data_IF_444721004066
#
_entry.id   IF_444721004066
#
_cell.length_a   1.000
_cell.length_b   1.000
_cell.length_c   1.000
_cell.angle_alpha   90.00
_cell.angle_beta   90.00
_cell.angle_gamma   90.00
#
_symmetry.space_group_name_H-M   'P 1'
#
loop_
_entity.id
_entity.type
_entity.pdbx_description
1 polymer ?
#
# COMPACT_ATOMS: atom_id res chain seq x y z
N UNK A 1 -3.76 -9.01 -15.80
CA UNK A 1 -4.04 -7.38 -16.46
C UNK A 1 -4.60 -6.74 -15.48
N UNK A 2 -4.71 -5.63 -15.66
CA UNK A 2 -4.94 -4.32 -14.38
C UNK A 2 -6.34 -4.14 -14.50
N UNK A 3 -6.75 -4.13 -13.11
CA UNK A 3 -8.15 -3.83 -12.89
C UNK A 3 -7.82 -2.58 -11.81
N UNK A 4 -9.73 -1.83 -12.15
CA UNK A 4 -9.27 -1.07 -11.23
C UNK A 4 -10.03 0.57 -11.51
N UNK A 5 -10.30 1.76 -10.57
CA UNK A 5 -10.56 2.78 -11.14
C UNK A 5 -9.85 4.02 -10.36
N UNK A 6 -9.69 5.03 -10.41
CA UNK A 6 -9.24 6.33 -10.10
C UNK A 6 -9.32 6.74 -8.66
N UNK A 7 -10.77 6.22 -7.85
CA UNK A 7 -10.61 5.73 -6.41
C UNK A 7 -9.70 4.72 -5.37
N UNK A 8 -8.97 4.22 -6.76
CA UNK A 8 -8.51 3.22 -5.55
C UNK A 8 -7.29 4.08 -5.01
N UNK A 9 -6.76 3.56 -3.80
CA UNK A 9 -5.60 4.29 -2.91
C UNK A 9 -4.71 2.97 -2.50
N UNK A 10 -4.02 3.84 -1.99
CA UNK A 10 -2.85 2.69 -0.78
C UNK A 10 -2.59 3.99 0.15
N UNK A 11 -2.29 3.16 1.51
CA UNK A 11 -1.74 3.69 2.58
C UNK A 11 -0.98 2.75 3.66
N UNK A 12 -0.05 3.50 4.36
CA UNK A 12 0.28 2.90 5.56
C UNK A 12 -0.03 3.68 6.83
N UNK A 13 0.52 2.83 8.04
CA UNK A 13 0.16 3.83 9.07
C UNK A 13 1.77 3.79 9.86
N UNK A 14 2.30 4.78 10.33
CA UNK A 14 3.63 5.06 10.77
C UNK A 14 3.36 5.08 12.36
N UNK A 15 3.54 4.13 12.83
CA UNK A 15 3.30 4.33 14.09
C UNK A 15 4.83 4.67 15.10
N UNK A 16 6.02 4.88 14.44
CA UNK A 16 7.11 5.49 14.88
C UNK A 16 6.39 7.42 14.63
N UNK A 17 5.76 7.75 13.60
CA UNK A 17 5.24 9.25 13.78
C UNK A 17 4.80 9.32 14.72
N UNK A 18 3.76 8.71 15.15
CA UNK A 18 2.67 8.68 16.33
C UNK A 18 3.24 9.31 17.82
N UNK A 19 4.60 7.80 17.99
CA UNK A 19 5.44 8.20 19.20
C UNK A 19 6.38 9.27 19.47
N UNK A 20 6.82 9.46 18.38
CA UNK A 20 7.57 10.83 18.38
C UNK A 20 7.11 12.59 18.45
N UNK A 21 5.63 12.31 18.66
CA UNK A 21 5.21 13.63 18.43
C UNK A 21 5.12 14.20 17.26
N UNK A 22 5.35 13.52 16.08
CA UNK A 22 5.01 14.77 14.68
C UNK A 22 4.03 14.36 13.94
N UNK A 23 3.09 13.64 14.65
CA UNK A 23 1.59 13.29 14.30
C UNK A 23 1.24 14.98 13.87
N UNK A 24 0.84 14.74 12.54
CA UNK A 24 0.38 15.88 11.84
C UNK A 24 -1.54 15.60 12.01
N UNK A 25 -2.00 16.40 13.09
CA UNK A 25 -3.50 16.25 13.40
C UNK A 25 -4.26 14.72 13.93
N UNK A 26 -3.17 13.92 14.53
CA UNK A 26 -3.48 13.04 15.31
C UNK A 26 -3.37 13.31 16.87
N UNK A 27 -3.91 12.35 17.70
CA UNK A 27 -3.79 12.17 19.28
C UNK A 27 -2.53 11.43 19.53
N UNK A 28 -1.18 11.98 20.55
CA UNK A 28 0.22 12.00 20.99
C UNK A 28 -0.35 10.33 21.26
N UNK A 29 0.37 9.72 20.42
CA UNK A 29 0.91 8.00 20.88
C UNK A 29 -0.37 6.99 19.81
N UNK A 30 -0.76 7.74 19.07
CA UNK A 30 -1.28 7.20 17.65
C UNK A 30 -0.69 6.63 16.28
N UNK A 31 -0.96 6.04 16.03
CA UNK A 31 -0.20 5.56 14.36
C UNK A 31 -0.29 6.86 13.56
N UNK A 32 0.12 7.31 12.40
CA UNK A 32 0.25 9.06 11.40
C UNK A 32 -0.20 8.01 10.35
N UNK A 33 -1.72 8.36 9.78
CA UNK A 33 -1.69 7.51 8.53
C UNK A 33 -1.37 8.44 7.79
N UNK A 34 -1.03 8.09 6.69
CA UNK A 34 -0.72 8.63 4.83
C UNK A 34 -1.04 7.72 3.99
N UNK A 35 -2.26 8.38 3.16
CA UNK A 35 -2.52 7.86 2.20
C UNK A 35 -2.55 8.63 0.61
N UNK A 36 -2.14 7.43 -0.02
CA UNK A 36 -1.65 8.05 -1.43
C UNK A 36 -2.84 7.51 -2.31
N UNK A 37 -3.32 9.01 -2.96
CA UNK A 37 -4.18 8.93 -3.89
C UNK A 37 -3.79 8.67 -5.75
N UNK A 38 -4.78 8.32 -6.76
CA UNK A 38 -4.28 8.38 -8.01
C UNK A 38 -3.52 9.66 -8.17
N UNK A 39 -2.45 9.39 -8.88
CA UNK A 39 -1.67 10.81 -9.44
C UNK A 39 -2.33 11.13 -10.96
N UNK A 40 -2.73 10.43 -11.41
CA UNK A 40 -3.40 10.06 -12.98
C UNK A 40 -2.41 9.63 -14.04
N UNK A 41 -1.19 9.65 -13.45
CA UNK A 41 -0.04 9.28 -14.65
C UNK A 41 -0.48 7.89 -15.36
N UNK A 42 -0.80 7.01 -14.96
CA UNK A 42 -1.13 5.57 -15.26
C UNK A 42 -2.74 5.25 -14.61
N UNK A 43 -3.12 4.05 -15.54
CA UNK A 43 -4.24 2.80 -14.52
C UNK A 43 -3.83 1.73 -14.17
N UNK A 44 -2.99 1.52 -13.33
CA UNK A 44 -2.57 0.00 -13.39
C UNK A 44 -2.77 -0.19 -11.62
N UNK A 45 -4.18 0.39 -11.56
CA UNK A 45 -4.76 0.21 -10.04
C UNK A 45 -4.11 -1.17 -9.29
N UNK A 46 -4.89 -2.11 -9.79
CA UNK A 46 -4.99 -3.71 -9.18
C UNK A 46 -4.34 -4.77 -10.27
N UNK A 47 -3.83 -5.44 -9.66
CA UNK A 47 -3.48 -6.59 -10.45
C UNK A 47 -3.59 -8.08 -9.56
N UNK A 48 -4.04 -9.04 -10.05
CA UNK A 48 -3.51 -10.28 -9.63
C UNK A 48 -3.28 -11.54 -10.81
N UNK A 49 -2.85 -12.65 -10.33
CA UNK A 49 -2.89 -13.75 -11.52
C UNK A 49 -2.73 -15.09 -10.37
N UNK A 50 -2.50 -16.06 -10.50
CA UNK A 50 -2.17 -17.66 -9.43
C UNK A 50 -1.27 -16.94 -8.55
N UNK A 51 -0.35 -16.34 -8.59
CA UNK A 51 0.69 -16.44 -7.83
C UNK A 51 0.75 -14.91 -6.78
N UNK A 52 -0.23 -14.41 -6.88
CA UNK A 52 -0.10 -12.53 -6.23
C UNK A 52 -1.23 -12.06 -6.29
N UNK A 53 -1.40 -11.41 -5.60
CA UNK A 53 -2.07 -9.71 -5.37
C UNK A 53 -1.64 -8.85 -5.44
N UNK A 54 -1.68 -7.53 -6.24
CA UNK A 54 -0.99 -6.25 -5.92
C UNK A 54 -1.57 -5.16 -6.14
N UNK A 55 -1.85 -4.20 -6.00
CA UNK A 55 -1.77 -2.28 -5.47
C UNK A 55 -0.93 -1.49 -6.32
N UNK A 56 -1.05 -0.86 -7.32
CA UNK A 56 -0.16 0.17 -8.04
C UNK A 56 1.12 -0.32 -8.66
N UNK A 57 0.54 -0.40 -10.48
CA UNK A 57 1.40 -0.94 -10.65
C UNK A 57 2.49 0.30 -12.10
N UNK A 58 3.35 -0.06 -12.45
CA UNK A 58 4.32 1.23 -13.18
C UNK A 58 5.89 0.31 -13.51
N UNK A 59 6.77 0.45 -13.11
CA UNK A 59 8.08 -0.28 -13.72
C UNK A 59 8.23 -1.16 -13.11
N UNK A 60 7.50 -2.50 -13.57
CA UNK A 60 7.57 -3.72 -13.01
C UNK A 60 7.66 -3.69 -11.63
N UNK A 61 7.35 -2.96 -10.54
CA UNK A 61 7.22 -3.04 -9.37
C UNK A 61 5.44 -2.27 -9.06
N UNK A 62 5.18 -3.00 -7.56
CA UNK A 62 3.92 -2.34 -7.13
C UNK A 62 4.30 -2.09 -5.48
N UNK A 63 2.99 -0.76 -5.41
CA UNK A 63 3.04 -0.57 -3.96
C UNK A 63 2.93 -1.18 -3.02
N UNK A 64 1.85 -2.18 -3.44
CA UNK A 64 2.49 -3.37 -2.56
C UNK A 64 2.25 -4.60 -3.84
N UNK A 65 2.87 -6.02 -3.29
CA UNK A 65 1.97 -7.39 -3.71
C UNK A 65 2.02 -8.43 -2.52
N UNK A 66 1.00 -9.33 -2.53
CA UNK A 66 0.88 -10.58 -1.51
C UNK A 66 1.15 -11.49 -2.56
N UNK A 67 1.93 -12.55 -2.23
CA UNK A 67 2.23 -13.90 -3.09
C UNK A 67 0.67 -14.69 -2.32
N UNK A 68 0.50 -15.57 -3.11
CA UNK A 68 -0.77 -16.26 -2.85
C UNK A 68 -0.76 -17.48 -2.02
N UNK A 69 0.73 -17.32 -1.26
CA UNK A 69 0.80 -17.58 0.25
C UNK A 69 0.13 -17.16 1.65
N UNK A 70 0.02 -15.56 1.27
CA UNK A 70 -0.61 -14.79 1.71
C UNK A 70 0.45 -14.45 3.12
N UNK A 71 2.09 -14.71 2.99
CA UNK A 71 2.74 -14.76 3.61
C UNK A 71 3.93 -13.90 3.39
N UNK A 72 4.20 -13.41 1.92
CA UNK A 72 5.16 -13.30 1.66
C UNK A 72 5.08 -11.85 0.81
N UNK A 73 5.27 -10.50 1.13
CA UNK A 73 5.11 -9.86 0.48
C UNK A 73 5.78 -8.59 -0.21
N UNK A 74 5.80 -7.61 -1.01
CA UNK A 74 6.86 -6.56 -1.56
C UNK A 74 6.33 -5.40 -1.46
N UNK A 75 7.02 -4.23 -1.45
CA UNK A 75 6.83 -3.13 -1.65
C UNK A 75 7.61 -2.06 -2.37
N UNK A 76 7.04 -1.18 -2.95
CA UNK A 76 7.85 0.02 -3.81
C UNK A 76 7.37 0.79 -3.92
N UNK A 77 7.98 2.28 -3.97
CA UNK A 77 7.32 3.40 -4.75
C UNK A 77 7.00 2.79 -6.58
N UNK A 78 5.76 3.70 -6.07
CA UNK A 78 5.22 3.93 -7.61
C UNK A 78 4.73 4.88 -8.41
N UNK A 79 5.00 5.33 -9.51
CA UNK A 79 4.10 6.51 -10.24
C UNK A 79 2.58 6.11 -9.75
N UNK A 80 1.56 5.32 -10.12
CA UNK A 80 0.41 5.02 -9.84
C UNK A 80 0.04 5.66 -8.69
N UNK A 81 0.52 6.01 -7.46
CA UNK A 81 0.15 6.64 -6.38
C UNK A 81 1.07 7.07 -5.54
N UNK A 82 2.42 7.60 -6.86
CA UNK A 82 2.89 8.34 -6.11
C UNK A 82 3.87 8.12 -4.64
N UNK A 83 3.40 6.79 -3.98
CA UNK A 83 3.70 6.47 -2.63
C UNK A 83 5.29 5.94 -2.94
N UNK A 84 5.88 5.83 -1.35
CA UNK A 84 7.34 5.62 -0.79
C UNK A 84 7.10 3.77 -0.89
N UNK A 85 8.22 3.20 -0.30
CA UNK A 85 8.09 2.17 -0.04
C UNK A 85 6.95 2.01 1.39
N UNK A 86 5.97 1.02 1.51
CA UNK A 86 4.87 0.76 2.55
C UNK A 86 5.30 0.33 3.75
N UNK A 87 6.14 -0.33 3.58
CA UNK A 87 6.36 -1.51 4.71
C UNK A 87 8.06 -0.97 5.11
N UNK A 88 8.25 -1.47 6.24
CA UNK A 88 9.44 -1.20 6.67
C UNK A 88 10.86 -1.22 6.11
N UNK A 89 10.62 -2.29 5.08
CA UNK A 89 11.16 -2.93 3.88
C UNK A 89 10.93 -3.29 2.87
N UNK A 90 11.98 -3.15 1.66
CA UNK A 90 10.87 -3.70 0.40
C UNK A 90 10.27 -5.05 0.20
N UNK A 91 10.71 -6.27 1.23
CA UNK A 91 10.35 -7.18 1.30
C UNK A 91 9.50 -7.35 2.78
N UNK A 92 8.54 -7.96 2.97
CA UNK A 92 8.07 -8.11 4.58
C UNK A 92 7.40 -9.22 4.48
N UNK A 93 6.73 -9.57 5.95
CA UNK A 93 6.12 -10.71 6.28
C UNK A 93 4.78 -10.56 6.76
N UNK A 94 3.78 -11.00 5.82
CA UNK A 94 2.44 -11.13 6.29
C UNK A 94 2.57 -11.37 8.04
N UNK A 95 1.55 -10.72 9.08
CA UNK A 95 1.26 -11.37 10.13
C UNK A 95 -0.51 -11.77 10.11
N UNK A 96 -0.79 -10.97 9.77
CA UNK A 96 -2.58 -10.85 9.76
C UNK A 96 -3.08 -10.43 8.60
N UNK A 97 -4.01 -11.19 7.53
CA UNK A 97 -4.64 -10.43 6.37
C UNK A 97 -6.17 -9.87 6.61
N UNK A 98 -6.99 -8.76 6.82
CA UNK A 98 -7.83 -8.61 6.82
C UNK A 98 -8.14 -7.65 5.58
N UNK A 99 -9.80 -8.42 5.21
CA UNK A 99 -10.58 -7.43 4.07
C UNK A 99 -11.58 -6.65 4.39
N UNK A 100 -12.40 -6.07 3.68
CA UNK A 100 -13.18 -5.69 4.39
C UNK A 100 -14.38 -5.32 3.24
N UNK A 101 -15.31 -4.93 3.21
CA UNK A 101 -16.35 -4.34 2.04
C UNK A 101 -17.62 -3.46 3.24
N UNK A 102 -17.94 -2.58 2.37
CA UNK A 102 -18.89 -1.70 2.80
C UNK A 102 -19.44 -1.58 1.62
N UNK A 103 -21.30 -2.15 2.02
CA UNK A 103 -22.28 -2.60 1.35
C UNK A 103 -23.25 -0.86 1.75
#
# INVERSE_FOLDING_TARGET
>A
KFYGSGESFVFALDARAGADGRAEGGAAGEPEMRAYAWTSTNSFFMYSDSHLFAMGGGDGKHAFAVRSDLLRGLSSPTETFGNPTLASSEEFVVRDFEMWSLE
#
